data_IF_195892977321
#
_entry.id   IF_195892977321
#
_cell.length_a   1.000
_cell.length_b   1.000
_cell.length_c   1.000
_cell.angle_alpha   90.00
_cell.angle_beta   90.00
_cell.angle_gamma   90.00
#
_symmetry.space_group_name_H-M   'P 1'
#
loop_
_entity.id
_entity.type
_entity.pdbx_description
1 polymer ?
#
# COMPACT_ATOMS: atom_id res chain seq x y z
N UNK A 1 -22.79 -16.33 -5.66
CA UNK A 1 -23.10 -16.30 -4.48
C UNK A 1 -22.76 -15.77 -3.87
N UNK A 2 -23.38 -15.39 -2.64
CA UNK A 2 -23.48 -14.25 -1.95
C UNK A 2 -22.23 -14.28 -0.99
N UNK A 3 -21.21 -13.29 -1.11
CA UNK A 3 -20.35 -13.12 -0.40
C UNK A 3 -20.37 -13.31 1.24
N UNK A 4 -19.35 -14.02 1.94
CA UNK A 4 -19.77 -14.78 3.11
C UNK A 4 -18.35 -13.30 3.84
N UNK A 5 -19.35 -12.69 4.71
CA UNK A 5 -18.65 -11.39 5.52
C UNK A 5 -18.31 -12.46 7.20
N UNK A 6 -17.30 -11.86 7.43
CA UNK A 6 -16.52 -11.82 9.08
C UNK A 6 -17.28 -11.26 9.74
N UNK A 7 -18.38 -12.02 10.86
CA UNK A 7 -19.05 -11.10 11.78
C UNK A 7 -18.03 -10.33 12.47
N UNK A 8 -18.09 -9.02 13.20
CA UNK A 8 -17.87 -8.53 13.71
C UNK A 8 -17.10 -8.39 15.22
N UNK A 9 -18.88 -9.26 15.57
CA UNK A 9 -18.93 -9.30 17.30
C UNK A 9 -18.72 -11.20 17.97
N UNK A 10 -17.95 -11.50 17.16
CA UNK A 10 -17.59 -12.52 18.06
C UNK A 10 -17.09 -12.85 19.05
N UNK A 11 -17.12 -13.54 19.88
CA UNK A 11 -15.77 -13.70 20.55
C UNK A 11 -15.11 -14.61 20.22
N UNK A 12 -13.56 -15.09 20.48
CA UNK A 12 -12.18 -15.51 20.01
C UNK A 12 -12.77 -16.88 19.49
N UNK A 13 -13.58 -17.97 20.18
CA UNK A 13 -13.83 -18.87 20.56
C UNK A 13 -14.91 -19.51 18.84
N UNK A 14 -15.92 -18.36 18.92
CA UNK A 14 -16.88 -18.14 17.70
C UNK A 14 -16.01 -17.56 16.32
N UNK A 15 -14.88 -17.22 16.38
CA UNK A 15 -14.16 -16.24 15.14
C UNK A 15 -13.52 -17.14 14.85
N UNK A 16 -12.87 -18.29 15.55
CA UNK A 16 -11.61 -19.44 15.32
C UNK A 16 -12.67 -20.07 14.52
N UNK A 17 -14.08 -20.50 15.08
CA UNK A 17 -14.80 -21.84 14.39
C UNK A 17 -15.50 -20.94 13.50
N UNK A 18 -16.14 -20.19 13.04
CA UNK A 18 -16.54 -19.56 12.13
C UNK A 18 -15.21 -19.14 11.15
N UNK A 19 -13.90 -18.90 11.09
CA UNK A 19 -13.24 -18.73 9.93
C UNK A 19 -12.77 -19.80 9.45
N UNK A 20 -12.12 -20.73 10.25
CA UNK A 20 -12.45 -22.17 9.62
C UNK A 20 -13.28 -23.38 9.38
N UNK A 21 -14.48 -22.95 9.56
CA UNK A 21 -16.12 -23.84 8.55
C UNK A 21 -16.00 -22.54 7.31
N UNK A 22 -15.43 -21.73 7.57
CA UNK A 22 -15.61 -20.92 6.06
C UNK A 22 -14.16 -20.53 4.90
N UNK A 23 -13.15 -21.10 6.08
CA UNK A 23 -11.64 -20.67 5.06
C UNK A 23 -11.88 -20.73 3.93
N UNK A 24 -12.34 -21.96 3.13
CA UNK A 24 -12.39 -22.12 1.55
C UNK A 24 -12.80 -20.82 1.13
N UNK A 25 -14.09 -21.15 1.71
CA UNK A 25 -15.01 -19.83 0.81
C UNK A 25 -14.19 -18.19 1.34
N UNK A 26 -13.58 -18.10 2.05
CA UNK A 26 -13.14 -16.52 2.05
C UNK A 26 -12.39 -16.46 1.15
N UNK A 27 -10.89 -17.53 0.78
CA UNK A 27 -9.87 -17.54 0.56
C UNK A 27 -10.56 -17.56 -0.72
N UNK A 28 -11.58 -18.09 -1.58
CA UNK A 28 -11.93 -18.19 -2.62
C UNK A 28 -12.71 -16.91 -3.32
N UNK A 29 -13.17 -15.85 -2.50
CA UNK A 29 -14.02 -14.85 -2.54
C UNK A 29 -12.36 -14.02 -2.72
N UNK A 30 -11.23 -13.95 -1.70
CA UNK A 30 -10.12 -13.10 -1.93
C UNK A 30 -9.41 -13.39 -3.48
N UNK A 31 -9.58 -14.26 -3.73
CA UNK A 31 -9.02 -15.01 -5.25
C UNK A 31 -10.03 -14.29 -6.31
N UNK A 32 -10.89 -14.05 -6.38
CA UNK A 32 -11.70 -13.89 -7.54
C UNK A 32 -11.52 -12.46 -7.96
N UNK A 33 -12.20 -11.46 -6.50
CA UNK A 33 -11.89 -9.94 -6.83
C UNK A 33 -10.05 -9.55 -7.18
N UNK A 34 -10.11 -8.40 -8.31
CA UNK A 34 -8.88 -7.68 -8.72
C UNK A 34 -8.88 -7.02 -7.21
N UNK A 35 -8.26 -7.68 -6.81
CA UNK A 35 -7.58 -6.60 -5.31
C UNK A 35 -6.90 -5.44 -5.41
N UNK A 36 -6.67 -4.58 -5.09
CA UNK A 36 -6.25 -3.21 -5.32
C UNK A 36 -5.58 -3.38 -3.80
N UNK A 37 -4.39 -3.16 -3.31
CA UNK A 37 -3.86 -3.36 -1.98
C UNK A 37 -4.05 -1.67 -1.87
N UNK A 38 -4.13 -1.61 -0.13
CA UNK A 38 -4.07 0.05 0.21
C UNK A 38 -2.08 -0.06 0.10
N UNK A 39 -2.14 1.02 0.40
CA UNK A 39 -0.55 2.33 -0.11
C UNK A 39 -0.04 2.16 1.09
N UNK A 40 1.74 2.08 1.06
CA UNK A 40 2.74 2.31 2.58
C UNK A 40 3.71 3.37 2.36
N UNK A 41 3.63 4.08 3.21
CA UNK A 41 3.81 4.04 4.51
C UNK A 41 4.63 5.72 5.10
N UNK A 42 4.70 6.53 4.02
CA UNK A 42 5.26 7.58 4.47
C UNK A 42 5.48 9.25 3.76
N UNK A 43 5.96 10.31 4.02
CA UNK A 43 6.10 11.28 3.53
C UNK A 43 6.82 11.67 2.34
N UNK A 44 6.22 11.62 1.02
CA UNK A 44 6.95 12.42 -0.11
C UNK A 44 7.63 13.39 0.41
N UNK A 45 8.62 13.34 0.65
CA UNK A 45 9.59 14.58 0.48
C UNK A 45 10.58 14.60 -1.26
N UNK A 46 9.56 15.49 -1.78
CA UNK A 46 10.12 15.22 -2.98
C UNK A 46 11.55 16.15 -3.75
N UNK A 47 12.52 15.96 -4.61
CA UNK A 47 13.40 16.30 -5.12
C UNK A 47 13.68 17.64 -6.11
N UNK A 48 14.68 18.41 -5.48
CA UNK A 48 15.18 19.47 -6.44
C UNK A 48 15.81 18.10 -7.87
N UNK A 49 15.01 19.31 -8.58
CA UNK A 49 15.67 19.25 -10.26
C UNK A 49 17.72 20.11 -10.14
N UNK A 50 18.20 19.39 -10.33
CA UNK A 50 19.74 19.47 -9.70
C UNK A 50 19.91 20.99 -10.84
N UNK A 51 19.97 21.85 -9.89
CA UNK A 51 20.87 23.24 -9.97
C UNK A 51 21.83 23.65 -8.83
N UNK A 52 22.96 22.56 -9.41
CA UNK A 52 24.07 22.42 -8.78
C UNK A 52 25.07 21.55 -9.83
N UNK A 53 26.35 21.81 -10.22
CA UNK A 53 27.32 21.06 -11.13
C UNK A 53 27.75 20.16 -10.72
N UNK A 54 27.63 19.15 -11.06
CA UNK A 54 28.89 18.01 -11.04
C UNK A 54 28.62 17.34 -12.60
N UNK A 55 29.43 17.67 -13.21
CA UNK A 55 29.98 16.58 -14.98
C UNK A 55 29.16 15.65 -15.18
N UNK A 56 28.46 15.82 -16.18
CA UNK A 56 28.93 14.81 -17.43
C UNK A 56 27.11 14.00 -17.65
N UNK A 57 26.11 14.68 -18.10
CA UNK A 57 24.79 13.84 -18.64
C UNK A 57 24.83 14.95 -20.13
N UNK A 58 25.56 15.14 -21.02
CA UNK A 58 24.60 16.08 -22.17
C UNK A 58 23.48 15.24 -22.60
N UNK A 59 22.07 15.76 -22.35
CA UNK A 59 21.32 15.08 -22.93
C UNK A 59 20.15 16.46 -22.75
N UNK A 60 19.43 16.99 -23.78
CA UNK A 60 18.09 17.75 -23.61
C UNK A 60 17.32 16.89 -23.40
N UNK A 61 16.71 17.69 -21.48
CA UNK A 61 15.43 17.47 -21.03
C UNK A 61 14.25 17.55 -21.81
N UNK A 62 13.53 16.16 -22.40
CA UNK A 62 12.70 16.37 -23.13
C UNK A 62 11.61 16.98 -22.66
N UNK A 63 10.66 18.18 -22.55
CA UNK A 63 10.19 19.05 -22.14
C UNK A 63 8.81 18.23 -22.09
N UNK A 64 8.18 17.13 -22.63
CA UNK A 64 7.38 16.57 -22.74
C UNK A 64 7.61 14.82 -22.18
N UNK A 65 8.58 14.33 -21.54
CA UNK A 65 8.74 13.27 -20.67
C UNK A 65 9.37 13.99 -19.27
N UNK A 66 9.15 12.33 -18.31
CA UNK A 66 9.60 12.12 -16.96
C UNK A 66 9.71 10.91 -16.81
N UNK A 67 10.99 11.12 -16.12
CA UNK A 67 11.50 9.53 -15.24
C UNK A 67 10.82 9.53 -13.97
N UNK A 68 10.11 8.16 -14.24
CA UNK A 68 9.39 7.94 -12.90
C UNK A 68 10.02 6.61 -12.35
N UNK A 69 10.11 6.84 -10.88
CA UNK A 69 10.93 5.54 -9.79
C UNK A 69 9.52 5.79 -8.62
N UNK A 70 8.58 4.52 -8.64
CA UNK A 70 7.23 4.61 -8.18
C UNK A 70 7.15 3.18 -7.34
N UNK A 71 6.53 3.59 -5.58
CA UNK A 71 6.45 2.71 -5.15
C UNK A 71 5.28 2.09 -5.56
N UNK A 72 5.07 1.09 -5.86
CA UNK A 72 3.45 0.28 -6.03
C UNK A 72 2.51 0.31 -4.99
N UNK A 73 3.65 -1.03 -3.83
CA UNK A 73 3.01 -1.61 -2.78
C UNK A 73 4.72 -2.06 -1.82
N UNK A 74 4.47 -2.31 -0.22
CA UNK A 74 5.42 -3.24 0.39
C UNK A 74 4.92 -4.40 0.96
N UNK A 75 5.35 -5.16 1.23
CA UNK A 75 5.18 -6.06 1.95
C UNK A 75 4.93 -5.81 3.83
N UNK A 76 4.52 -6.81 4.46
CA UNK A 76 4.00 -6.87 5.69
C UNK A 76 3.36 -6.09 6.85
N UNK A 77 2.62 -5.01 6.03
CA UNK A 77 1.40 -4.36 6.53
C UNK A 77 0.17 -5.21 6.47
N UNK A 78 -0.39 -5.33 7.62
CA UNK A 78 -1.74 -5.78 7.44
C UNK A 78 -2.89 -4.33 7.39
N UNK A 79 -3.39 -4.69 6.00
CA UNK A 79 -5.06 -3.89 5.64
C UNK A 79 -6.00 -4.12 6.21
N UNK A 80 -7.06 -3.00 6.17
CA UNK A 80 -8.07 -3.02 6.54
C UNK A 80 -9.16 -4.27 5.72
N UNK A 81 -8.62 -4.90 4.74
CA UNK A 81 -9.15 -6.55 4.69
C UNK A 81 -8.33 -7.73 5.37
N UNK A 82 -7.67 -7.01 6.16
CA UNK A 82 -6.66 -8.36 6.68
C UNK A 82 -5.66 -9.31 5.85
N UNK A 83 -5.28 -8.80 4.51
CA UNK A 83 -4.51 -9.01 3.64
C UNK A 83 -2.83 -8.96 4.20
N UNK A 84 -2.04 -9.51 4.56
CA UNK A 84 -0.63 -9.16 4.82
C UNK A 84 0.09 -9.71 3.59
N UNK A 85 0.56 -8.93 2.70
CA UNK A 85 1.58 -9.53 1.47
C UNK A 85 2.77 -10.06 2.15
N UNK A 86 3.50 -10.98 1.93
CA UNK A 86 4.37 -11.75 2.47
C UNK A 86 5.81 -11.54 1.21
N UNK A 87 7.25 -10.70 2.12
CA UNK A 87 8.32 -10.60 1.36
C UNK A 87 8.06 -12.09 0.31
N UNK A 88 8.34 -11.74 -0.88
CA UNK A 88 9.12 -12.69 -2.06
C UNK A 88 7.65 -12.97 -3.13
N UNK A 89 6.02 -12.32 -2.35
CA UNK A 89 4.77 -12.79 -2.88
C UNK A 89 5.14 -12.47 -4.60
N UNK A 90 6.04 -11.23 -5.17
CA UNK A 90 6.20 -11.02 -6.67
C UNK A 90 7.22 -11.30 -7.25
N UNK A 91 7.69 -12.87 -7.03
CA UNK A 91 8.97 -13.08 -7.27
C UNK A 91 8.51 -13.52 -8.92
N UNK A 92 7.53 -14.32 -8.89
CA UNK A 92 7.07 -14.97 -9.77
C UNK A 92 6.81 -14.19 -11.51
N UNK A 93 5.75 -13.52 -10.60
CA UNK A 93 5.21 -12.53 -12.04
C UNK A 93 5.83 -11.22 -12.41
N UNK A 94 7.06 -11.08 -11.58
CA UNK A 94 8.11 -10.54 -12.30
C UNK A 94 9.13 -10.97 -13.40
N UNK A 95 9.40 -11.94 -13.14
CA UNK A 95 9.80 -12.95 -13.96
C UNK A 95 9.24 -13.39 -15.03
N UNK A 96 7.75 -13.69 -14.91
CA UNK A 96 6.72 -13.84 -16.06
C UNK A 96 5.78 -13.19 -16.70
N UNK A 97 5.70 -12.05 -15.92
CA UNK A 97 4.95 -11.26 -16.72
C UNK A 97 5.61 -9.74 -17.23
N UNK A 98 5.82 -9.71 -18.15
CA UNK A 98 6.25 -7.91 -19.23
C UNK A 98 5.19 -7.29 -19.31
N UNK A 99 3.78 -7.48 -19.28
CA UNK A 99 2.40 -7.00 -19.81
C UNK A 99 2.02 -6.18 -18.35
N UNK A 100 2.81 -4.77 -17.99
CA UNK A 100 2.67 -3.94 -16.86
C UNK A 100 2.10 -2.61 -17.02
N UNK A 101 0.94 -2.43 -16.93
CA UNK A 101 0.70 -0.55 -17.06
C UNK A 101 1.24 -0.24 -16.16
N UNK A 102 1.46 1.53 -16.61
CA UNK A 102 1.04 2.25 -15.23
C UNK A 102 -0.11 3.15 -15.52
N UNK A 103 -1.27 3.22 -14.75
CA UNK A 103 -2.88 3.84 -14.92
C UNK A 103 -3.00 5.28 -14.18
N UNK A 104 -3.77 5.90 -14.89
CA UNK A 104 -4.83 6.30 -14.12
C UNK A 104 -5.79 5.91 -12.61
N UNK A 105 -6.13 5.86 -11.57
CA UNK A 105 -7.15 5.39 -10.80
C UNK A 105 -7.38 4.12 -11.26
N UNK A 106 -6.93 3.14 -11.62
CA UNK A 106 -7.33 1.37 -12.08
C UNK A 106 -7.83 1.90 -12.92
N UNK A 107 -7.98 2.42 -14.19
CA UNK A 107 -8.65 2.68 -14.77
C UNK A 107 -8.21 1.83 -16.35
N UNK A 108 -8.40 0.90 -16.91
CA UNK A 108 -7.61 0.13 -17.57
C UNK A 108 -8.20 0.45 -19.34
N UNK A 109 -8.55 1.84 -19.41
CA UNK A 109 -8.52 2.06 -20.59
C UNK A 109 -7.75 3.03 -21.02
N UNK A 110 -7.11 2.65 -22.88
CA UNK A 110 -6.41 3.31 -23.51
C UNK A 110 -5.56 4.62 -22.99
N UNK A 111 -6.35 5.59 -22.93
CA UNK A 111 -6.63 6.99 -22.75
C UNK A 111 -6.41 7.38 -20.98
N UNK A 112 -6.31 6.20 -20.36
CA UNK A 112 -5.89 6.04 -18.84
C UNK A 112 -3.86 5.69 -18.50
N UNK A 113 -3.39 5.40 -19.69
CA UNK A 113 -2.06 5.40 -19.42
C UNK A 113 -1.40 6.52 -18.93
N UNK A 114 -0.31 6.35 -18.41
CA UNK A 114 0.69 7.56 -17.94
C UNK A 114 2.04 6.94 -18.58
N UNK A 115 2.67 6.35 -18.58
CA UNK A 115 3.92 5.67 -19.16
C UNK A 115 4.26 4.74 -20.05
N UNK A 116 5.44 4.76 -20.47
CA UNK A 116 6.01 3.21 -20.61
C UNK A 116 6.69 3.08 -19.73
N UNK A 117 6.54 1.57 -19.44
CA UNK A 117 6.69 0.75 -18.12
C UNK A 117 8.40 0.26 -18.62
N UNK A 118 9.43 0.94 -18.16
CA UNK A 118 10.69 -0.02 -18.42
C UNK A 118 10.85 -2.03 -17.56
N UNK A 119 10.42 -1.82 -16.15
CA UNK A 119 10.77 -2.27 -15.70
C UNK A 119 10.20 -2.39 -13.97
N UNK A 120 9.86 -3.94 -13.84
CA UNK A 120 9.21 -3.87 -12.32
C UNK A 120 10.30 -4.86 -11.30
N UNK A 121 10.72 -4.67 -10.33
CA UNK A 121 11.35 -5.32 -9.20
C UNK A 121 10.56 -4.83 -7.70
N UNK A 122 11.20 -5.83 -7.07
CA UNK A 122 11.34 -5.56 -5.73
C UNK A 122 13.33 -5.12 -5.03
N UNK A 123 12.74 -4.53 -3.92
CA UNK A 123 14.04 -3.50 -3.14
C UNK A 123 13.77 -3.40 -2.12
N UNK A 124 14.39 -3.77 -1.04
CA UNK A 124 14.19 -3.91 0.52
C UNK A 124 14.71 -2.20 0.52
N UNK A 125 13.35 -1.65 1.29
CA UNK A 125 13.50 0.23 1.77
C UNK A 125 13.11 0.50 3.36
N UNK A 126 14.24 1.00 3.66
CA UNK A 126 14.18 1.38 5.05
C UNK A 126 12.84 1.94 5.52
N UNK A 127 12.37 2.15 7.14
CA UNK A 127 11.21 1.89 7.07
C UNK A 127 11.19 3.96 6.86
N UNK A 128 12.37 4.77 7.40
CA UNK A 128 12.21 5.85 7.69
C UNK A 128 12.62 6.34 6.16
N UNK A 129 13.09 5.73 5.16
CA UNK A 129 12.83 5.83 3.39
C UNK A 129 11.36 6.15 3.23
N UNK A 130 11.08 5.16 3.93
CA UNK A 130 9.19 4.96 3.67
C UNK A 130 8.33 5.53 4.46
N UNK A 131 8.98 6.70 5.57
CA UNK A 131 8.31 7.96 6.48
C UNK A 131 7.25 7.09 7.35
N UNK A 132 7.69 6.11 7.99
CA UNK A 132 7.20 4.96 9.02
C UNK A 132 7.88 4.92 9.97
N UNK A 133 7.40 5.51 11.43
CA UNK A 133 8.10 5.18 12.33
C UNK A 133 8.78 4.57 12.73
N UNK A 134 9.42 4.46 13.46
CA UNK A 134 10.71 3.04 13.54
C UNK A 134 12.30 2.73 13.12
N UNK A 135 12.58 1.70 13.61
CA UNK A 135 13.59 0.86 12.69
C UNK A 135 13.26 -0.47 11.93
N UNK A 136 13.96 -0.43 10.83
CA UNK A 136 13.67 -1.68 10.07
C UNK A 136 13.38 -1.41 8.59
N UNK A 137 13.11 -2.35 7.76
CA UNK A 137 13.19 -2.44 6.09
C UNK A 137 11.91 -3.49 5.91
N UNK A 138 11.65 -3.17 4.76
CA UNK A 138 10.36 -3.91 4.25
C UNK A 138 10.78 -3.82 2.59
N UNK A 139 10.38 -5.03 2.13
CA UNK A 139 10.46 -5.23 0.47
C UNK A 139 9.15 -4.55 -0.09
N UNK A 140 9.30 -3.81 -1.04
CA UNK A 140 9.21 -3.12 -1.91
C UNK A 140 8.53 -3.17 -3.34
N UNK A 141 7.46 -3.07 -4.32
CA UNK A 141 7.26 -3.23 -5.35
C UNK A 141 7.68 -2.06 -6.24
N UNK A 142 8.64 -1.81 -6.84
CA UNK A 142 9.01 -0.97 -7.41
C UNK A 142 9.10 -0.86 -8.90
N UNK A 143 8.49 0.12 -9.90
CA UNK A 143 8.24 0.37 -11.14
C UNK A 143 9.15 1.67 -11.86
N UNK A 144 10.09 1.68 -12.49
CA UNK A 144 10.61 2.49 -13.45
C UNK A 144 9.67 2.88 -14.72
N UNK A 145 9.41 4.04 -15.31
CA UNK A 145 8.60 4.45 -16.57
C UNK A 145 9.27 5.48 -16.53
N UNK A 146 8.85 6.09 -18.09
CA UNK A 146 8.72 7.74 -18.84
C UNK A 146 7.60 8.03 -18.64
N UNK A 147 7.02 8.87 -17.97
CA UNK A 147 5.61 9.38 -17.98
C UNK A 147 5.86 10.66 -19.52
N UNK A 148 4.76 10.60 -20.21
CA UNK A 148 5.12 11.30 -21.73
C UNK A 148 3.21 11.94 -21.34
N UNK A 149 3.88 13.28 -21.69
CA UNK A 149 2.86 14.70 -21.86
C UNK A 149 1.55 13.99 -22.66
N UNK A 150 1.95 13.26 -23.95
CA UNK A 150 0.86 12.63 -25.20
C UNK A 150 0.03 12.12 -24.75
N UNK A 151 0.40 11.05 -23.59
CA UNK A 151 -0.49 9.73 -23.38
C UNK A 151 -1.43 10.39 -22.39
N UNK A 152 -1.11 11.22 -21.68
CA UNK A 152 -1.54 11.59 -20.45
C UNK A 152 -1.36 13.04 -19.57
N UNK A 153 -1.86 14.09 -20.53
CA UNK A 153 -1.57 15.89 -20.43
C UNK A 153 -1.87 16.04 -18.61
N UNK A 154 -2.55 15.48 -18.27
CA UNK A 154 -3.15 15.61 -16.37
C UNK A 154 -2.77 15.02 -15.60
N UNK A 155 -1.85 13.91 -16.14
CA UNK A 155 -1.01 12.97 -15.09
C UNK A 155 0.18 13.61 -15.35
N UNK A 156 0.48 13.52 -16.54
CA UNK A 156 2.03 14.33 -16.81
C UNK A 156 2.52 16.06 -16.02
N UNK A 157 1.32 16.86 -16.35
CA UNK A 157 0.76 18.14 -14.97
C UNK A 157 1.47 17.45 -13.50
N UNK A 158 0.67 16.86 -13.45
CA UNK A 158 0.44 16.49 -11.68
C UNK A 158 1.79 15.99 -11.35
N UNK A 159 2.23 15.03 -12.15
CA UNK A 159 3.76 14.58 -12.13
C UNK A 159 4.75 15.77 -11.77
N UNK A 160 5.12 16.39 -12.44
CA UNK A 160 5.45 17.51 -12.71
C UNK A 160 5.62 18.44 -11.52
N UNK A 161 4.31 18.75 -11.25
CA UNK A 161 4.09 19.64 -10.05
C UNK A 161 3.69 18.96 -8.84
N UNK A 162 4.10 17.83 -8.79
CA UNK A 162 4.62 17.00 -7.32
C UNK A 162 3.17 16.78 -6.63
N UNK A 163 1.87 16.88 -7.73
CA UNK A 163 0.60 16.54 -6.65
C UNK A 163 0.10 15.23 -6.59
N UNK A 164 0.65 14.11 -7.66
CA UNK A 164 0.38 12.90 -7.27
C UNK A 164 1.55 12.67 -5.92
N UNK A 165 0.97 11.40 -5.04
CA UNK A 165 1.60 11.76 -3.58
C UNK A 165 1.29 10.34 -3.40
N UNK A 166 0.82 9.19 -4.15
CA UNK A 166 0.44 8.00 -3.72
C UNK A 166 0.23 7.04 -4.87
N UNK A 167 0.66 6.09 -4.69
CA UNK A 167 0.50 4.70 -5.94
C UNK A 167 0.21 3.59 -5.50
N UNK A 168 -0.62 2.73 -5.82
CA UNK A 168 -1.73 1.58 -5.33
C UNK A 168 -1.14 0.64 -6.75
N UNK A 169 -1.30 -0.42 -6.87
CA UNK A 169 -0.93 -2.01 -7.26
C UNK A 169 -2.38 -2.17 -7.48
N UNK A 170 -2.51 -2.89 -8.66
CA UNK A 170 -3.96 -3.81 -9.25
C UNK A 170 -3.15 -5.24 -9.60
N UNK A 171 -3.84 -6.34 -8.52
CA UNK A 171 -3.19 -7.35 -8.57
C UNK A 171 -4.28 -8.67 -8.60
N UNK A 172 -3.93 -9.95 -8.84
CA UNK A 172 -4.85 -10.62 -8.05
C UNK A 172 -4.19 -12.12 -7.45
N UNK A 173 -4.73 -12.39 -6.29
CA UNK A 173 -4.07 -12.94 -5.42
C UNK A 173 -3.75 -14.72 -6.18
N UNK A 174 -2.85 -15.50 -5.96
CA UNK A 174 -2.76 -16.71 -6.22
C UNK A 174 -2.69 -17.94 -5.22
N UNK A 175 -1.46 -17.33 -4.29
CA UNK A 175 -1.57 -18.12 -2.82
C UNK A 175 -1.78 -17.32 -1.49
N UNK A 176 -2.29 -17.76 -1.09
CA UNK A 176 -3.02 -17.06 0.23
C UNK A 176 -3.26 -18.05 1.22
N UNK A 177 -2.72 -18.06 2.65
CA UNK A 177 -3.14 -19.24 4.10
C UNK A 177 -3.86 -17.90 4.59
N UNK A 178 -4.97 -18.86 5.33
CA UNK A 178 -5.46 -17.72 6.47
C UNK A 178 -4.73 -18.12 7.58
N UNK A 179 -4.40 -17.08 8.61
CA UNK A 179 -3.75 -17.46 10.12
C UNK A 179 -4.31 -16.92 10.91
N UNK A 180 -4.88 -17.94 11.95
CA UNK A 180 -5.31 -17.73 13.32
C UNK A 180 -4.65 -17.84 14.34
N UNK A 181 -4.66 -17.16 15.41
CA UNK A 181 -4.26 -16.88 16.70
C UNK A 181 -4.82 -17.74 18.01
N UNK A 182 -4.66 -19.19 17.21
CA UNK A 182 -5.28 -20.11 18.26
C UNK A 182 -4.51 -21.52 17.86
N UNK A 183 -4.06 -21.95 19.08
CA UNK A 183 -3.33 -23.58 19.14
C UNK A 183 -4.14 -24.17 18.62
N UNK A 184 -5.54 -24.80 18.86
CA UNK A 184 -6.41 -25.62 18.57
C UNK A 184 -6.59 -25.38 16.99
N UNK A 185 -6.46 -24.52 15.96
CA UNK A 185 -6.68 -24.27 14.97
C UNK A 185 -5.37 -24.85 13.70
N UNK A 186 -4.55 -25.69 14.16
CA UNK A 186 -3.54 -26.76 13.70
C UNK A 186 -2.72 -25.87 12.55
N UNK A 187 -2.74 -26.17 11.33
CA UNK A 187 -2.03 -25.75 9.95
C UNK A 187 -2.74 -24.25 10.10
N UNK A 188 -3.51 -23.23 10.76
CA UNK A 188 -3.87 -22.38 10.95
C UNK A 188 -3.35 -21.63 11.72
N UNK A 189 -2.64 -22.22 12.71
CA UNK A 189 -1.58 -22.09 13.70
C UNK A 189 -0.17 -22.02 13.27
N UNK A 190 -0.11 -22.62 12.46
CA UNK A 190 1.67 -23.03 11.84
C UNK A 190 1.96 -21.92 11.00
N UNK A 191 0.57 -21.38 10.31
CA UNK A 191 0.66 -20.66 9.16
C UNK A 191 0.71 -19.21 10.04
N UNK A 192 -0.01 -19.12 11.06
CA UNK A 192 -0.01 -17.76 12.06
C UNK A 192 1.42 -17.47 12.35
N UNK A 193 2.13 -18.98 13.23
CA UNK A 193 3.50 -18.20 13.73
C UNK A 193 4.46 -18.45 12.62
N UNK A 194 4.26 -18.81 11.38
CA UNK A 194 5.44 -18.87 10.30
C UNK A 194 5.08 -17.49 9.52
N UNK A 195 4.33 -16.69 9.36
CA UNK A 195 4.06 -15.54 8.92
C UNK A 195 3.96 -14.06 9.90
N UNK A 196 3.60 -14.44 10.85
CA UNK A 196 3.38 -13.55 12.01
C UNK A 196 4.87 -12.54 11.96
N UNK A 197 5.89 -12.92 12.21
CA UNK A 197 7.40 -12.59 12.20
C UNK A 197 7.04 -11.08 11.15
N UNK A 198 6.69 -11.50 9.75
CA UNK A 198 6.92 -10.78 8.56
C UNK A 198 5.75 -9.21 8.85
N UNK A 199 4.37 -9.32 9.87
CA UNK A 199 3.54 -7.86 9.83
C UNK A 199 4.59 -6.82 10.96
N UNK A 200 4.73 -5.85 10.31
CA UNK A 200 4.79 -4.83 11.04
C UNK A 200 3.87 -3.77 11.69
N UNK A 201 2.61 -3.95 11.63
CA UNK A 201 1.91 -3.60 12.20
C UNK A 201 0.93 -4.63 13.33
N UNK A 202 1.71 -4.80 14.30
CA UNK A 202 1.45 -6.47 15.12
C UNK A 202 0.20 -6.28 15.81
N UNK A 203 0.40 -5.40 16.24
CA UNK A 203 -1.00 -4.42 17.39
C UNK A 203 -2.52 -4.87 16.97
N UNK A 204 -2.44 -4.49 15.80
CA UNK A 204 -3.59 -4.76 14.75
C UNK A 204 -3.82 -6.53 14.43
N UNK A 205 -2.92 -7.20 14.06
CA UNK A 205 -3.16 -8.51 14.00
C UNK A 205 -3.62 -9.28 15.42
N UNK A 206 -2.39 -9.05 16.45
CA UNK A 206 -3.02 -9.55 17.68
C UNK A 206 -4.77 -9.28 18.15
N UNK A 207 -4.85 -7.81 18.11
CA UNK A 207 -6.35 -7.04 18.34
C UNK A 207 -7.47 -8.39 17.47
N UNK A 208 -6.89 -8.67 16.40
CA UNK A 208 -8.03 -9.54 15.79
C UNK A 208 -7.78 -10.97 15.48
N UNK A 209 -6.42 -11.77 16.19
CA UNK A 209 -6.71 -12.68 15.97
C UNK A 209 -6.41 -13.56 14.85
N UNK A 210 -6.83 -12.94 13.73
CA UNK A 210 -6.30 -13.40 12.07
C UNK A 210 -5.86 -12.43 11.10
N UNK A 211 -5.33 -13.09 10.57
CA UNK A 211 -4.79 -12.51 9.38
C UNK A 211 -5.23 -13.43 7.69
N UNK A 212 -4.64 -12.83 6.37
CA UNK A 212 -4.36 -13.67 4.81
C UNK A 212 -3.05 -13.61 5.00
N UNK A 213 -2.37 -14.86 5.04
CA UNK A 213 -0.94 -14.75 4.41
C UNK A 213 -0.52 -14.39 2.96
N UNK A 214 -0.50 -13.22 2.06
CA UNK A 214 -0.12 -13.61 0.21
C UNK A 214 1.20 -14.00 0.21
N UNK A 215 1.08 -15.17 -0.11
CA UNK A 215 1.81 -15.60 -0.60
C UNK A 215 2.51 -15.81 -2.16
N UNK A 216 1.81 -15.08 -3.44
CA UNK A 216 1.96 -15.36 -4.37
C UNK A 216 1.07 -14.50 -5.27
N UNK A 217 1.27 -13.44 -6.16
CA UNK A 217 0.29 -11.98 -6.51
C UNK A 217 0.32 -12.36 -8.34
N UNK A 218 -0.23 -12.09 -9.06
CA UNK A 218 -0.22 -11.47 -10.28
C UNK A 218 -0.07 -10.30 -10.70
N UNK A 219 0.94 -9.73 -10.91
CA UNK A 219 0.52 -8.12 -11.06
C UNK A 219 -0.05 -7.64 -12.16
N UNK A 220 -0.92 -6.82 -12.03
CA UNK A 220 -1.55 -6.32 -13.25
C UNK A 220 -1.08 -5.20 -13.96
N UNK A 221 -1.20 -4.71 -13.03
CA UNK A 221 -0.79 -2.33 -13.29
C UNK A 221 -0.33 -2.03 -11.91
N UNK A 222 0.20 -1.03 -11.96
CA UNK A 222 0.80 -0.20 -11.04
C UNK A 222 -0.50 1.44 -11.15
N UNK A 223 -0.77 2.12 -10.68
CA UNK A 223 -1.79 3.09 -10.39
C UNK A 223 -1.45 4.25 -9.88
N UNK A 224 -1.42 5.97 -10.23
CA UNK A 224 -1.49 6.62 -9.97
C UNK A 224 -2.85 6.77 -9.27
N UNK A 225 -2.84 7.12 -7.56
CA UNK A 225 -4.06 7.08 -6.81
C UNK A 225 -4.33 8.49 -5.91
N UNK A 226 -5.47 9.55 -5.62
CA UNK A 226 -5.37 10.95 -5.23
C UNK A 226 -5.42 10.29 -3.46
N UNK A 227 -6.15 8.97 -3.31
CA UNK A 227 -6.60 8.32 -1.90
C UNK A 227 -5.87 6.95 -2.16
N UNK A 228 -5.07 6.68 -2.09
CA UNK A 228 -4.29 4.80 -1.29
C UNK A 228 -5.24 4.91 0.53
N UNK A 229 -5.48 3.53 0.03
CA UNK A 229 -5.97 3.84 1.76
C UNK A 229 -5.63 3.69 2.59
N UNK A 230 -4.50 3.96 2.79
CA UNK A 230 -3.15 4.00 4.30
C UNK A 230 -2.38 5.22 3.55
N UNK A 231 -2.58 6.14 4.62
CA UNK A 231 -2.51 7.54 4.97
C UNK A 231 -0.92 8.41 4.71
N UNK A 232 0.02 7.50 3.45
CA UNK A 232 0.76 7.50 3.68
C UNK A 232 2.03 6.98 2.80
N UNK A 233 3.19 7.38 1.93
CA UNK A 233 3.58 6.45 0.79
C UNK A 233 5.12 7.48 0.50
N UNK A 234 6.31 7.33 0.96
CA UNK A 234 7.39 8.05 -0.26
C UNK A 234 7.95 7.83 -1.70
N UNK A 235 8.77 9.06 -1.73
CA UNK A 235 9.86 8.87 -3.31
C UNK A 235 11.00 8.58 -2.42
N UNK A 236 12.26 8.15 -2.84
CA UNK A 236 13.50 7.52 -2.41
C UNK A 236 14.51 8.42 -2.87
N UNK A 237 13.92 9.61 -3.08
CA UNK A 237 15.24 9.79 -3.71
C UNK A 237 16.20 10.87 -3.23
N UNK A 238 16.30 11.09 -2.10
CA UNK A 238 17.27 12.05 -1.22
C UNK A 238 17.59 11.70 0.51
N UNK A 239 19.10 11.88 0.82
CA UNK A 239 19.02 12.33 2.14
C UNK A 239 18.58 13.71 2.38
N UNK A 240 18.73 14.18 3.88
CA UNK A 240 18.67 15.43 4.36
C UNK A 240 17.17 16.70 4.94
N UNK A 241 16.33 16.05 4.92
CA UNK A 241 15.38 17.39 5.98
C UNK A 241 15.16 16.68 7.59
N UNK A 242 15.88 17.60 8.76
CA UNK A 242 15.73 17.31 10.00
C UNK A 242 13.74 17.75 10.14
N UNK A 243 13.32 17.38 10.68
CA UNK A 243 11.86 17.76 11.31
C UNK A 243 11.87 19.03 12.31
N UNK A 244 10.98 19.68 11.64
CA UNK A 244 10.73 21.21 12.08
C UNK A 244 9.94 21.01 13.44
N UNK A 245 11.06 21.23 14.60
CA UNK A 245 10.31 21.38 16.22
C UNK A 245 9.13 21.95 16.44
N UNK A 246 8.20 21.98 15.48
CA UNK A 246 6.68 23.30 16.01
C UNK A 246 5.59 22.53 15.78
N UNK A 247 4.88 21.43 15.78
CA UNK A 247 3.80 20.86 16.03
C UNK A 247 3.63 20.00 17.36
N UNK A 248 4.20 20.31 18.73
CA UNK A 248 3.18 20.05 20.06
C UNK A 248 1.88 20.74 20.16
N UNK A 249 1.11 20.51 20.05
CA UNK A 249 -0.12 20.91 20.56
C UNK A 249 -0.30 20.29 21.07
N UNK A 250 -0.69 20.62 22.67
CA UNK A 250 -1.32 20.36 23.60
C UNK A 250 -2.91 19.89 23.37
N UNK A 251 -3.58 18.69 23.95
CA UNK A 251 -4.79 18.77 24.09
C UNK A 251 -5.34 19.73 24.83
N UNK A 252 -6.08 20.84 24.08
CA UNK A 252 -7.06 22.01 24.47
C UNK A 252 -7.98 21.06 25.42
N UNK A 253 -7.93 21.28 26.90
CA UNK A 253 -9.08 20.78 27.68
C UNK A 253 -10.24 22.23 27.72
N UNK A 254 -11.26 21.75 26.56
CA UNK A 254 -12.54 22.70 26.61
C UNK A 254 -13.56 21.38 26.33
N UNK A 255 -13.99 20.92 27.05
CA UNK A 255 -15.15 20.01 27.17
C UNK A 255 -16.43 20.83 27.33
N UNK A 256 -17.15 21.08 26.18
CA UNK A 256 -18.55 22.10 26.45
C UNK A 256 -19.22 21.21 26.97
N UNK A 257 -19.44 22.02 28.39
CA UNK A 257 -20.46 21.62 29.15
C UNK A 257 -21.84 21.27 28.40
N UNK A 258 -22.62 19.89 28.50
CA UNK A 258 -23.95 19.07 28.10
C UNK A 258 -24.89 19.94 28.33
N UNK A 259 -24.68 21.57 29.16
CA UNK A 259 -26.13 21.77 29.17
C UNK A 259 -26.04 22.94 28.51
N UNK A 260 -24.84 23.32 27.30
CA UNK A 260 -25.50 24.59 26.33
C UNK A 260 -26.13 24.25 25.27
N UNK A 261 -25.91 22.45 24.81
CA UNK A 261 -26.13 21.99 23.56
C UNK A 261 -27.59 21.67 23.62
N UNK A 262 -28.54 22.10 24.69
CA UNK A 262 -29.98 21.76 25.24
C UNK A 262 -30.76 23.48 24.30
N UNK A 263 -29.92 24.50 24.53
CA UNK A 263 -30.53 25.62 23.90
C UNK A 263 -30.59 25.82 22.77
N UNK A 264 -29.90 24.39 21.72
CA UNK A 264 -29.67 24.67 20.29
C UNK A 264 -30.40 23.82 19.73
N UNK A 265 -31.53 23.35 20.25
CA UNK A 265 -31.98 22.61 19.85
C UNK A 265 -33.72 22.77 20.02
N UNK A 266 -34.37 23.69 20.10
CA UNK A 266 -35.53 24.04 20.45
C UNK A 266 -35.99 25.47 19.65
N UNK A 267 -35.73 24.95 18.02
CA UNK A 267 -37.03 25.97 16.98
C UNK A 267 -37.40 24.62 16.10
#
# INVERSE_FOLDING_TARGET
MKPIIVPENLNKSELTQFLLNNEKALITQKKVIKTKSEAVAGRISVLKTNATKSEGFDGESNPNELELKLVLNSCGIMDSHRDVHIPGLWKKTLQENKNIYHLESHKTDFDKIISDVHKCYTEIVPFSSLGINGSGSVECLIMEATAKKEYNPLMFRMYKEHKVKQHSVGMRYVKISLCINDEDAGANFEAWEKYYPYVINKDEADKYGYFYAVTEAKLIEGSAVLFGSNPITPDLSNKNIEPLKNTQVEPHKNALKKEQLKQLLNF
#
